data_IF_134238414898
#
_entry.id   IF_134238414898
#
_cell.length_a   1.000
_cell.length_b   1.000
_cell.length_c   1.000
_cell.angle_alpha   90.00
_cell.angle_beta   90.00
_cell.angle_gamma   90.00
#
_symmetry.space_group_name_H-M   'P 1'
#
loop_
_entity.id
_entity.type
_entity.pdbx_description
1 polymer ?
#
# COMPACT_ATOMS: atom_id res chain seq x y z
N UNK A 1 23.67 38.93 10.62
CA UNK A 1 21.94 39.33 10.46
C UNK A 1 21.03 38.33 9.47
N UNK A 2 20.15 37.74 10.26
CA UNK A 2 19.67 36.21 9.46
C UNK A 2 18.35 36.98 9.13
N UNK A 3 18.65 36.17 7.55
CA UNK A 3 17.95 37.09 6.55
C UNK A 3 16.06 36.41 6.96
N UNK A 4 15.07 36.94 7.20
CA UNK A 4 14.10 36.76 7.49
C UNK A 4 12.75 36.27 6.46
N UNK A 5 13.50 35.03 5.89
CA UNK A 5 12.66 34.79 4.70
C UNK A 5 11.04 34.66 5.02
N UNK A 6 9.88 34.60 4.59
CA UNK A 6 8.94 34.75 4.13
C UNK A 6 8.28 33.22 4.02
N UNK A 7 7.25 32.97 4.68
CA UNK A 7 6.90 31.65 4.83
C UNK A 7 7.16 30.74 3.49
N UNK A 8 6.54 31.22 2.35
CA UNK A 8 6.63 30.59 1.13
C UNK A 8 8.10 30.69 0.35
N UNK A 9 8.36 31.42 0.66
CA UNK A 9 10.48 31.73 0.42
C UNK A 9 11.07 30.02 1.24
N UNK A 10 10.62 30.31 2.27
CA UNK A 10 11.25 28.66 2.93
C UNK A 10 10.73 27.63 2.51
N UNK A 11 8.86 28.05 2.03
CA UNK A 11 8.98 26.45 1.50
C UNK A 11 9.37 26.39 0.02
N UNK A 12 9.48 27.04 -1.08
CA UNK A 12 9.98 26.90 -2.02
C UNK A 12 11.77 26.41 -1.82
N UNK A 13 12.78 27.06 -1.25
CA UNK A 13 13.76 26.24 -0.85
C UNK A 13 14.19 25.06 -0.32
N UNK A 14 13.34 25.43 0.55
CA UNK A 14 12.87 23.23 1.86
C UNK A 14 12.81 22.69 0.16
N UNK A 15 11.65 22.62 -0.73
CA UNK A 15 11.65 22.04 -1.49
C UNK A 15 12.45 21.96 -2.70
N UNK A 16 13.16 22.87 -3.19
CA UNK A 16 13.85 22.71 -4.13
C UNK A 16 14.99 21.92 -3.55
N UNK A 17 15.65 22.35 -2.19
CA UNK A 17 16.87 21.61 -1.88
C UNK A 17 16.62 19.97 -1.35
N UNK A 18 15.36 19.72 -1.65
CA UNK A 18 14.60 17.79 -1.25
C UNK A 18 14.89 17.16 -2.58
N UNK A 19 14.49 18.01 -3.88
CA UNK A 19 14.58 18.16 -5.49
C UNK A 19 16.47 17.41 -5.44
N UNK A 20 17.15 18.64 -5.01
CA UNK A 20 18.74 18.57 -5.49
C UNK A 20 19.05 16.98 -4.94
N UNK A 21 18.45 16.71 -3.69
CA UNK A 21 19.04 15.85 -2.71
C UNK A 21 18.36 14.46 -3.42
N UNK A 22 17.17 14.47 -4.08
CA UNK A 22 16.51 13.24 -4.70
C UNK A 22 17.24 12.77 -5.92
N UNK A 23 17.46 14.37 -7.11
CA UNK A 23 18.62 13.74 -8.04
C UNK A 23 19.69 13.29 -7.82
N UNK A 24 20.77 13.65 -6.87
CA UNK A 24 21.77 13.61 -6.35
C UNK A 24 21.84 12.02 -5.27
N UNK A 25 20.62 11.77 -4.87
CA UNK A 25 20.36 9.94 -4.34
C UNK A 25 19.78 9.26 -5.39
N UNK A 26 19.23 9.31 -6.71
CA UNK A 26 19.18 8.91 -7.50
C UNK A 26 20.47 8.64 -8.45
N UNK A 27 21.31 9.76 -8.91
CA UNK A 27 22.18 9.74 -9.80
C UNK A 27 23.59 8.64 -9.33
N UNK A 28 23.77 8.79 -7.88
CA UNK A 28 24.49 8.07 -6.70
C UNK A 28 23.62 6.34 -7.06
N UNK A 29 22.79 6.32 -6.91
CA UNK A 29 21.91 5.11 -6.94
C UNK A 29 22.83 4.25 -5.70
N UNK A 30 22.81 2.89 -6.60
CA UNK A 30 23.18 2.16 -5.04
C UNK A 30 25.01 2.25 -4.52
N UNK A 31 25.81 2.76 -5.15
CA UNK A 31 26.59 3.52 -4.01
C UNK A 31 26.60 4.36 -3.26
N UNK A 32 25.35 4.57 -2.88
CA UNK A 32 24.69 5.42 -1.60
C UNK A 32 24.34 4.54 0.10
N UNK A 33 24.71 3.41 -0.89
CA UNK A 33 24.05 1.86 -0.36
C UNK A 33 25.92 1.66 0.75
N UNK A 34 25.65 1.61 2.29
CA UNK A 34 26.85 1.14 3.33
C UNK A 34 26.98 -0.33 2.94
N UNK A 35 25.97 -1.04 1.90
CA UNK A 35 26.71 -2.50 1.85
C UNK A 35 27.79 -2.12 0.32
N UNK A 36 27.56 -1.21 -0.27
CA UNK A 36 28.48 -0.93 -1.46
C UNK A 36 29.43 -0.23 -1.23
N UNK A 37 29.49 0.83 -0.46
CA UNK A 37 30.47 1.72 -0.36
C UNK A 37 30.60 2.19 0.87
N UNK A 38 31.53 1.69 1.83
CA UNK A 38 32.21 1.31 3.22
C UNK A 38 32.64 3.03 3.29
N UNK A 39 32.67 4.13 2.46
CA UNK A 39 32.32 5.41 2.97
C UNK A 39 31.36 5.93 3.32
N UNK A 40 30.01 5.19 3.33
CA UNK A 40 28.68 5.61 3.58
C UNK A 40 28.32 4.95 4.84
N UNK A 41 27.63 5.63 5.77
CA UNK A 41 27.14 5.26 6.95
C UNK A 41 25.53 4.41 7.05
N UNK A 42 25.13 3.49 7.95
CA UNK A 42 23.86 3.32 8.31
C UNK A 42 23.38 4.83 9.06
N UNK A 43 24.41 4.87 10.05
CA UNK A 43 23.94 6.47 11.08
C UNK A 43 23.53 8.15 9.90
N UNK A 44 24.78 7.85 8.97
CA UNK A 44 24.58 9.11 7.76
C UNK A 44 23.04 9.31 7.31
N UNK A 45 22.57 7.56 7.12
CA UNK A 45 21.62 6.92 6.39
C UNK A 45 20.11 7.89 7.23
N UNK A 46 20.16 7.19 8.38
CA UNK A 46 19.54 7.98 8.88
C UNK A 46 19.00 8.87 9.63
N UNK A 47 20.26 10.00 9.96
CA UNK A 47 20.04 11.04 10.48
C UNK A 47 19.37 11.93 9.19
N UNK A 48 19.98 11.65 7.47
CA UNK A 48 19.35 11.98 6.39
C UNK A 48 17.62 11.95 6.86
N UNK A 49 16.98 10.74 7.07
CA UNK A 49 15.86 10.40 6.98
C UNK A 49 15.33 11.38 8.27
N UNK A 50 15.46 10.98 9.41
CA UNK A 50 14.77 11.75 10.46
C UNK A 50 15.16 13.38 10.35
N UNK A 51 15.75 13.95 9.98
CA UNK A 51 16.18 15.50 9.65
C UNK A 51 15.06 15.91 8.15
N UNK A 52 14.94 14.83 7.17
CA UNK A 52 13.80 15.38 6.08
C UNK A 52 12.25 14.66 6.77
N UNK A 53 12.24 13.97 7.19
CA UNK A 53 10.53 13.32 7.81
C UNK A 53 10.73 14.97 8.94
N UNK A 54 11.41 15.52 10.08
CA UNK A 54 10.71 16.42 11.14
C UNK A 54 11.07 18.13 9.57
N UNK A 55 11.36 17.93 9.14
CA UNK A 55 11.41 19.21 8.10
C UNK A 55 10.23 19.05 7.48
N UNK A 56 9.89 18.52 6.82
CA UNK A 56 8.45 17.98 5.59
C UNK A 56 7.41 17.73 6.27
N UNK A 57 7.30 17.10 8.01
CA UNK A 57 6.14 17.13 8.58
C UNK A 57 6.27 18.82 9.33
N UNK A 58 7.07 19.81 9.54
CA UNK A 58 6.95 20.80 9.92
C UNK A 58 6.23 21.19 8.93
N UNK A 59 6.59 21.55 7.85
CA UNK A 59 6.03 22.69 6.47
C UNK A 59 4.86 21.94 6.04
N UNK A 60 5.11 20.72 6.17
CA UNK A 60 2.93 20.27 5.32
C UNK A 60 2.23 21.14 6.79
N UNK A 61 2.48 20.72 7.86
CA UNK A 61 1.52 21.66 9.19
C UNK A 61 1.31 22.81 8.73
N UNK A 62 2.51 23.52 8.66
CA UNK A 62 2.42 24.76 8.50
C UNK A 62 1.59 25.59 7.58
N UNK A 63 1.64 25.06 6.13
CA UNK A 63 1.81 25.42 4.59
C UNK A 63 1.23 23.98 4.00
N UNK A 64 0.01 23.73 3.04
CA UNK A 64 -0.02 22.49 2.70
C UNK A 64 0.48 22.69 1.57
N UNK A 65 1.17 22.54 0.73
CA UNK A 65 1.88 22.16 -0.54
C UNK A 65 2.15 21.21 -1.58
N UNK A 66 1.53 20.63 -2.33
CA UNK A 66 1.63 19.33 -3.26
C UNK A 66 3.08 19.30 -3.60
N UNK A 67 3.51 20.70 -4.43
CA UNK A 67 5.12 19.86 -4.62
C UNK A 67 6.04 19.68 -3.41
N UNK A 68 5.85 19.89 -2.40
CA UNK A 68 6.67 19.98 -1.17
C UNK A 68 6.50 18.66 -0.83
N UNK A 69 4.76 17.94 -0.38
CA UNK A 69 4.55 16.35 -0.36
C UNK A 69 5.31 15.28 -1.17
N UNK A 70 5.13 15.90 -2.76
CA UNK A 70 5.32 14.83 -3.63
C UNK A 70 6.99 14.59 -3.51
N UNK A 71 7.99 15.58 -3.36
CA UNK A 71 8.79 15.77 -3.51
C UNK A 71 9.45 14.65 -1.84
N UNK A 72 9.25 15.39 -0.81
CA UNK A 72 9.39 14.68 0.35
C UNK A 72 8.83 13.12 0.55
N UNK A 73 8.25 13.15 -0.21
CA UNK A 73 8.05 11.39 -0.25
C UNK A 73 8.66 10.68 -1.03
N UNK A 74 9.05 11.35 -2.43
CA UNK A 74 10.34 10.61 -3.24
C UNK A 74 11.15 10.41 -1.99
N UNK A 75 11.64 11.74 -1.38
CA UNK A 75 13.00 11.32 -0.60
C UNK A 75 12.70 10.51 -0.17
N UNK A 76 11.70 9.96 1.14
CA UNK A 76 11.19 9.40 2.49
C UNK A 76 11.69 8.02 1.48
N UNK A 77 10.80 7.92 0.10
CA UNK A 77 11.10 6.95 -0.48
C UNK A 77 12.28 6.01 -1.08
N UNK A 78 12.99 6.69 -1.04
CA UNK A 78 14.74 6.71 -1.47
C UNK A 78 15.48 6.28 -0.60
N UNK A 79 15.09 7.15 0.43
CA UNK A 79 16.24 7.06 1.64
C UNK A 79 14.91 5.22 1.96
N UNK A 80 14.07 5.43 2.60
CA UNK A 80 13.75 3.83 3.09
C UNK A 80 14.15 2.41 1.94
N UNK A 81 14.22 3.05 0.46
CA UNK A 81 15.03 2.10 -0.11
C UNK A 81 16.28 1.87 -0.54
N UNK A 82 17.28 2.85 0.33
CA UNK A 82 18.61 2.42 0.83
C UNK A 82 18.77 1.53 2.22
N UNK A 83 17.57 2.14 2.83
CA UNK A 83 17.69 1.40 4.74
C UNK A 83 17.18 -0.05 4.87
N UNK A 84 16.38 -0.12 3.59
CA UNK A 84 15.90 -1.51 3.51
C UNK A 84 14.68 -2.11 5.08
N UNK A 85 15.43 -3.08 5.63
CA UNK A 85 14.13 -3.49 6.70
C UNK A 85 15.24 -3.17 7.87
N UNK A 86 16.03 -2.00 7.77
CA UNK A 86 17.39 -2.04 8.84
C UNK A 86 16.29 -0.52 9.89
N UNK A 87 15.99 -1.41 11.25
CA UNK A 87 15.22 -0.56 11.99
C UNK A 87 15.73 0.72 12.29
N UNK A 88 14.82 1.64 12.33
CA UNK A 88 15.54 3.18 12.08
C UNK A 88 14.74 4.33 13.20
N UNK A 89 15.45 4.72 14.30
CA UNK A 89 15.13 5.77 15.12
C UNK A 89 13.70 7.03 14.96
N UNK A 90 13.73 7.12 13.32
CA UNK A 90 12.27 7.86 12.94
C UNK A 90 11.34 6.84 12.80
N UNK A 91 11.31 5.92 12.84
CA UNK A 91 9.61 5.54 12.88
C UNK A 91 8.19 6.40 13.41
N UNK A 92 8.43 6.92 14.26
CA UNK A 92 8.15 7.48 14.54
C UNK A 92 7.39 8.63 13.73
N UNK A 93 8.25 9.10 13.05
CA UNK A 93 8.05 10.28 12.67
C UNK A 93 7.48 9.96 11.25
N UNK A 94 7.91 9.16 10.95
CA UNK A 94 7.47 8.35 9.74
C UNK A 94 5.87 7.74 9.86
N UNK A 95 5.88 7.37 10.63
CA UNK A 95 4.34 7.08 11.58
C UNK A 95 3.35 8.71 11.04
N UNK A 96 3.82 9.45 11.75
CA UNK A 96 3.16 10.82 12.11
C UNK A 96 3.00 11.34 10.35
N UNK A 97 3.79 11.20 9.88
CA UNK A 97 4.02 11.82 8.16
C UNK A 97 2.49 10.76 7.59
N UNK A 98 2.80 9.81 7.43
CA UNK A 98 1.40 9.20 6.94
C UNK A 98 -0.07 9.51 7.52
N UNK A 99 -0.13 9.53 8.66
CA UNK A 99 -1.31 10.22 9.81
C UNK A 99 -1.59 11.04 8.76
N UNK A 100 -0.57 12.14 8.74
CA UNK A 100 -1.02 13.19 8.50
C UNK A 100 -1.76 12.76 6.52
N UNK A 101 -0.52 12.48 6.15
CA UNK A 101 -0.98 12.40 4.14
C UNK A 101 -1.92 11.41 4.51
N UNK A 102 -2.61 10.83 5.28
CA UNK A 102 -3.71 10.08 5.17
C UNK A 102 -5.25 10.35 5.76
N UNK A 103 -5.09 11.75 6.69
CA UNK A 103 -6.05 12.85 6.99
C UNK A 103 -6.35 13.64 5.60
N UNK A 104 -5.67 14.10 4.77
CA UNK A 104 -5.02 14.92 4.05
C UNK A 104 -5.72 13.98 2.23
N UNK A 105 -5.73 13.16 2.08
CA UNK A 105 -6.50 11.90 0.92
C UNK A 105 -7.80 12.90 0.31
N UNK A 106 -8.45 13.13 1.21
CA UNK A 106 -9.61 13.96 0.47
C UNK A 106 -9.51 15.18 -0.35
N UNK A 107 -8.41 15.96 -0.19
CA UNK A 107 -7.75 17.49 -0.99
C UNK A 107 -6.52 17.18 -1.57
N UNK A 108 -5.89 15.86 -1.53
CA UNK A 108 -5.03 15.54 -2.43
C UNK A 108 -5.36 15.51 -4.12
N UNK A 109 -4.43 16.13 -4.85
CA UNK A 109 -4.67 16.33 -6.49
C UNK A 109 -3.70 14.77 -6.55
N UNK A 110 -4.57 13.88 -8.22
CA UNK A 110 -4.17 12.76 -8.15
C UNK A 110 -3.19 11.85 -7.90
N UNK A 111 -1.78 13.44 -8.76
CA UNK A 111 -0.35 13.18 -8.36
C UNK A 111 0.08 12.80 -6.85
N UNK A 112 -0.56 13.99 -6.48
CA UNK A 112 0.03 14.26 -4.38
C UNK A 112 -0.41 12.42 -4.25
N UNK A 113 -1.52 12.31 -4.45
CA UNK A 113 -2.39 10.81 -3.71
C UNK A 113 -1.51 9.85 -3.95
N UNK A 114 -1.13 9.46 -6.01
CA UNK A 114 -0.81 8.22 -6.04
C UNK A 114 1.03 8.50 -5.51
N UNK A 115 1.40 9.97 -5.34
CA UNK A 115 3.03 9.71 -4.02
C UNK A 115 2.96 9.63 -2.70
N UNK A 116 1.32 9.66 -2.09
CA UNK A 116 1.07 8.96 -1.26
C UNK A 116 1.26 7.61 -0.63
N UNK A 117 0.26 7.00 -1.90
CA UNK A 117 -0.69 5.90 -1.93
C UNK A 117 1.03 4.88 -2.13
N UNK A 118 2.22 5.27 -2.83
CA UNK A 118 3.17 4.83 -3.14
C UNK A 118 4.48 4.70 -2.19
N UNK A 119 3.91 5.82 -1.41
CA UNK A 119 5.28 6.02 -0.02
C UNK A 119 4.41 5.31 1.05
N UNK A 120 3.21 4.91 1.42
CA UNK A 120 2.45 3.96 1.88
C UNK A 120 2.71 2.15 1.84
N UNK A 121 2.82 1.99 0.36
CA UNK A 121 2.95 0.21 0.15
C UNK A 121 4.39 0.52 0.36
N UNK A 122 5.47 1.11 0.37
CA UNK A 122 7.13 1.12 0.76
C UNK A 122 6.84 1.30 1.98
N UNK A 123 6.34 1.89 2.41
CA UNK A 123 6.34 1.54 4.30
C UNK A 123 6.16 0.07 4.91
N UNK A 124 4.70 -0.29 4.43
CA UNK A 124 4.47 -1.63 4.55
C UNK A 124 5.58 -2.49 4.25
N UNK A 125 5.98 -2.38 3.17
CA UNK A 125 6.62 -3.09 2.30
C UNK A 125 8.11 -3.32 3.72
N UNK A 126 8.78 -1.86 3.91
CA UNK A 126 10.45 -2.04 4.48
C UNK A 126 10.05 -2.63 6.16
N UNK A 127 9.13 -1.46 6.56
CA UNK A 127 8.94 -1.62 8.24
C UNK A 127 8.16 -3.27 8.46
N UNK A 128 7.39 -3.41 7.49
CA UNK A 128 6.81 -5.00 7.83
C UNK A 128 6.46 -5.79 9.21
N UNK A 129 7.91 -5.98 10.24
CA UNK A 129 7.74 -6.40 11.06
C UNK A 129 7.10 -5.27 12.44
N UNK A 130 7.39 -4.43 12.39
CA UNK A 130 6.97 -3.06 13.28
C UNK A 130 5.90 -1.91 12.95
N UNK A 131 4.92 -2.83 11.65
CA UNK A 131 3.94 -2.49 11.07
C UNK A 131 2.56 -1.95 12.42
N UNK A 132 2.07 -0.98 12.65
CA UNK A 132 1.10 -0.93 13.41
C UNK A 132 -0.13 -1.53 13.00
N UNK A 133 -1.06 -2.46 13.34
CA UNK A 133 -2.39 -3.04 13.24
C UNK A 133 -3.29 -1.89 12.48
N UNK A 134 -3.28 -0.65 12.88
CA UNK A 134 -4.23 0.42 12.95
C UNK A 134 -3.94 0.77 11.89
N UNK A 135 -2.67 0.82 11.04
CA UNK A 135 -2.78 1.08 9.72
C UNK A 135 -3.44 -0.04 8.76
N UNK A 136 -3.02 -0.89 9.07
CA UNK A 136 -3.81 -2.19 8.40
C UNK A 136 -5.24 -2.45 8.62
N UNK A 137 -6.18 -1.70 9.57
CA UNK A 137 -7.41 -1.88 9.83
C UNK A 137 -7.76 -0.22 9.47
N UNK A 138 -6.91 0.96 9.27
CA UNK A 138 -7.31 2.37 8.41
C UNK A 138 -7.60 2.05 6.92
N UNK A 139 -6.54 0.93 6.20
CA UNK A 139 -6.66 0.73 4.63
C UNK A 139 -7.75 -0.08 4.44
N UNK A 140 -7.86 -1.36 5.13
CA UNK A 140 -8.94 -2.70 4.68
C UNK A 140 -9.97 -2.54 5.74
N UNK A 141 -10.60 -2.05 6.72
CA UNK A 141 -11.55 -2.05 7.09
C UNK A 141 -13.04 -1.57 6.78
N UNK A 142 -14.06 -1.69 6.56
CA UNK A 142 -15.32 -1.41 5.55
C UNK A 142 -15.29 0.65 6.25
N UNK A 143 -15.89 1.22 5.50
CA UNK A 143 -15.94 2.03 5.59
C UNK A 143 -14.31 3.51 4.99
N UNK A 144 -13.48 2.66 4.96
CA UNK A 144 -12.09 2.85 4.76
C UNK A 144 -12.26 3.96 3.52
N UNK A 145 -11.52 5.13 3.03
CA UNK A 145 -10.90 6.05 2.51
C UNK A 145 -11.06 5.40 1.27
N UNK A 146 -9.63 4.42 1.24
CA UNK A 146 -8.75 3.70 0.57
C UNK A 146 -9.83 2.64 -0.29
N UNK A 147 -10.71 2.06 0.21
CA UNK A 147 -11.96 1.33 -0.97
C UNK A 147 -12.34 1.82 -1.70
N UNK A 148 -12.59 3.07 -1.71
CA UNK A 148 -13.01 3.71 -2.83
C UNK A 148 -12.21 4.12 -3.61
N UNK A 149 -10.74 4.05 -3.08
CA UNK A 149 -9.65 4.74 -4.13
C UNK A 149 -9.49 3.34 -5.16
N UNK A 150 -9.56 2.69 -5.20
CA UNK A 150 -9.54 0.99 -6.15
C UNK A 150 -10.55 1.13 -7.21
N UNK A 151 -11.49 2.22 -7.20
CA UNK A 151 -12.61 2.59 -8.22
C UNK A 151 -12.23 3.76 -8.99
N UNK A 152 -11.02 4.18 -8.76
CA UNK A 152 -10.43 5.72 -8.79
C UNK A 152 -10.04 5.71 -10.71
N UNK A 153 -10.48 6.71 -11.67
CA UNK A 153 -9.72 6.36 -12.99
C UNK A 153 -8.38 6.67 -13.39
N UNK A 154 -7.64 7.39 -12.02
CA UNK A 154 -6.62 7.76 -12.43
C UNK A 154 -5.18 6.29 -11.94
N UNK A 155 -4.62 6.22 -13.45
CA UNK A 155 -3.99 4.69 -13.34
C UNK A 155 -3.10 4.70 -12.22
N UNK A 156 -2.39 5.68 -11.87
CA UNK A 156 -1.46 6.03 -10.72
C UNK A 156 -1.56 5.92 -9.93
N UNK A 157 -3.16 6.37 -9.30
CA UNK A 157 -3.33 6.03 -8.03
C UNK A 157 -3.92 4.86 -7.75
N UNK A 158 -4.52 4.19 -8.84
CA UNK A 158 -5.05 2.82 -8.90
C UNK A 158 -3.86 1.43 -8.51
N UNK A 159 -2.83 2.02 -9.44
CA UNK A 159 -1.29 1.56 -9.22
C UNK A 159 -0.67 1.85 -7.53
N UNK A 160 -1.10 2.84 -7.31
CA UNK A 160 -0.44 2.55 -5.43
C UNK A 160 -1.57 2.40 -5.03
N UNK A 161 -2.77 2.13 -5.00
CA UNK A 161 -3.42 1.48 -4.22
C UNK A 161 -3.26 0.23 -4.03
N UNK A 162 -3.10 -0.62 -5.38
CA UNK A 162 -2.75 -2.10 -5.81
C UNK A 162 -1.15 -2.13 -4.89
N UNK A 163 -0.56 -1.40 -5.02
CA UNK A 163 0.93 -1.32 -4.48
C UNK A 163 1.07 -1.77 -2.74
N UNK A 164 -0.12 -1.31 -2.25
CA UNK A 164 -0.35 -1.44 -1.17
C UNK A 164 -0.85 -2.61 -1.01
N UNK A 165 -1.94 -3.02 -1.50
CA UNK A 165 -2.19 -4.31 -1.33
C UNK A 165 -1.59 -5.46 -1.02
N UNK A 166 -0.69 -5.20 -2.54
CA UNK A 166 0.76 -6.52 -2.84
C UNK A 166 2.01 -6.29 -1.57
N UNK A 167 1.73 -5.16 -0.93
CA UNK A 167 2.75 -5.14 -0.14
C UNK A 167 2.35 -5.36 1.00
N UNK A 168 0.91 -5.47 1.73
CA UNK A 168 0.24 -6.04 2.51
C UNK A 168 0.19 -7.42 3.08
N UNK A 169 0.67 -8.44 1.04
CA UNK A 169 0.05 -9.40 1.42
C UNK A 169 1.44 -10.24 1.25
N UNK A 170 2.31 -9.11 1.29
CA UNK A 170 3.73 -9.63 1.37
C UNK A 170 4.59 -9.71 2.14
N UNK A 171 3.34 -9.79 3.58
CA UNK A 171 4.21 -8.90 5.04
C UNK A 171 4.69 -10.22 5.77
N UNK A 172 5.88 -10.07 6.06
CA UNK A 172 6.55 -10.91 6.81
C UNK A 172 6.28 -11.33 8.39
N UNK A 173 5.50 -10.48 8.58
CA UNK A 173 4.50 -10.26 10.05
C UNK A 173 3.22 -11.57 9.41
N UNK A 174 3.78 -12.68 10.38
CA UNK A 174 2.31 -13.76 9.70
C UNK A 174 0.93 -13.39 10.48
N UNK A 175 1.20 -12.95 11.81
CA UNK A 175 -0.75 -12.58 12.53
C UNK A 175 -0.45 -11.01 11.51
N UNK A 176 -0.06 -10.51 11.11
CA UNK A 176 -0.22 -8.98 10.28
C UNK A 176 -1.07 -9.78 8.75
N UNK A 177 0.17 -10.16 8.33
CA UNK A 177 -0.58 -10.91 7.09
C UNK A 177 -1.56 -11.57 7.28
N UNK A 178 -1.59 -12.40 7.82
CA UNK A 178 -3.28 -12.97 8.16
C UNK A 178 -4.38 -12.52 8.08
N UNK A 179 -4.47 -10.74 9.35
CA UNK A 179 -5.34 -10.12 9.42
C UNK A 179 -5.78 -9.39 8.18
N UNK A 180 -4.45 -8.84 7.25
CA UNK A 180 -4.91 -8.26 5.96
C UNK A 180 -5.42 -9.09 4.85
N UNK A 181 -5.15 -10.57 5.22
CA UNK A 181 -5.54 -11.33 4.22
C UNK A 181 -7.07 -11.48 4.67
N UNK A 182 -7.23 -12.15 5.44
CA UNK A 182 -9.17 -11.83 6.05
C UNK A 182 -9.42 -10.60 5.68
N UNK A 183 -9.45 -9.57 6.17
CA UNK A 183 -10.13 -8.07 5.83
C UNK A 183 -10.02 -7.68 4.04
N UNK A 184 -9.27 -8.58 3.32
CA UNK A 184 -9.38 -8.72 1.13
C UNK A 184 -10.50 -9.53 1.05
N UNK A 185 -10.11 -10.69 1.94
CA UNK A 185 -11.62 -12.10 1.58
C UNK A 185 -12.87 -11.35 2.28
N UNK A 186 -13.12 -10.62 3.38
CA UNK A 186 -14.50 -10.49 3.84
C UNK A 186 -14.61 -9.27 2.92
N UNK A 187 -13.96 -8.38 2.12
CA UNK A 187 -14.12 -7.49 1.45
C UNK A 187 -14.49 -8.27 -0.09
N UNK A 188 -14.00 -9.01 -0.39
CA UNK A 188 -14.30 -10.05 -1.53
C UNK A 188 -15.62 -10.56 -1.40
N UNK A 189 -16.08 -11.21 -0.55
CA UNK A 189 -17.18 -11.95 -0.34
C UNK A 189 -18.08 -10.80 0.03
N UNK A 190 -18.32 -9.48 0.63
CA UNK A 190 -19.09 -8.92 0.12
C UNK A 190 -19.63 -8.64 -1.34
N UNK A 191 -18.31 -8.27 -2.33
CA UNK A 191 -18.71 -7.97 -3.73
C UNK A 191 -19.13 -8.73 -4.19
N UNK A 192 -18.60 -10.17 -4.13
CA UNK A 192 -19.29 -11.42 -4.54
C UNK A 192 -20.67 -12.00 -4.65
N UNK A 193 -21.28 -11.75 -3.37
CA UNK A 193 -22.48 -12.12 -2.71
C UNK A 193 -23.36 -11.51 -3.20
N UNK A 194 -23.44 -9.79 -3.81
CA UNK A 194 -24.09 -9.30 -4.64
C UNK A 194 -24.21 -9.55 -6.03
N UNK A 195 -23.43 -10.93 -6.94
CA UNK A 195 -23.37 -11.17 -7.83
C UNK A 195 -23.84 -12.85 -7.55
N UNK A 196 -23.87 -13.61 -6.75
CA UNK A 196 -23.87 -14.55 -6.31
C UNK A 196 -24.73 -14.67 -4.80
N UNK A 197 -25.75 -14.31 -4.43
CA UNK A 197 -26.50 -14.51 -3.32
C UNK A 197 -25.99 -15.68 -2.31
N UNK A 198 -26.10 -16.49 -3.21
CA UNK A 198 -26.12 -18.02 -2.33
C UNK A 198 -24.25 -18.31 -1.89
N UNK A 199 -23.67 -17.44 -2.09
CA UNK A 199 -21.84 -17.61 -2.23
C UNK A 199 -21.70 -18.24 -0.60
N UNK A 200 -20.98 -19.62 -0.76
CA UNK A 200 -20.07 -20.05 0.34
C UNK A 200 -19.40 -19.02 1.29
N UNK A 201 -19.78 -18.80 2.20
CA UNK A 201 -18.58 -17.72 2.94
C UNK A 201 -17.12 -18.20 2.87
N UNK A 202 -16.19 -17.24 1.69
CA UNK A 202 -14.67 -17.23 1.63
C UNK A 202 -13.95 -17.28 2.32
N UNK A 203 -14.46 -16.94 3.60
CA UNK A 203 -13.61 -17.17 4.67
C UNK A 203 -14.73 -17.70 6.61
N UNK A 204 -14.22 -17.83 7.34
CA UNK A 204 -15.23 -19.35 8.22
C UNK A 204 -15.91 -17.64 9.15
N UNK A 205 -15.08 -17.01 9.65
CA UNK A 205 -15.47 -15.76 10.29
C UNK A 205 -15.75 -14.24 10.37
N UNK A 206 -16.54 -14.46 9.28
CA UNK A 206 -16.99 -13.24 8.80
C UNK A 206 -18.05 -12.79 9.74
N UNK A 207 -18.25 -11.52 10.48
CA UNK A 207 -19.44 -11.14 11.58
C UNK A 207 -20.53 -9.98 10.09
N UNK A 208 -21.57 -9.87 10.56
CA UNK A 208 -22.46 -9.15 10.15
C UNK A 208 -21.80 -7.73 9.96
N UNK A 209 -21.44 -7.11 11.02
CA UNK A 209 -20.81 -5.81 10.84
C UNK A 209 -19.26 -5.57 10.24
N UNK A 210 -18.87 -7.04 9.27
CA UNK A 210 -17.67 -7.09 8.76
C UNK A 210 -18.03 -6.07 7.32
N UNK A 211 -19.41 -6.48 7.09
CA UNK A 211 -19.84 -6.12 5.41
C UNK A 211 -19.65 -4.99 4.81
N UNK A 212 -19.19 -4.81 3.85
CA UNK A 212 -18.90 -3.74 3.08
C UNK A 212 -20.63 -3.92 2.01
N UNK A 213 -21.01 -2.63 2.47
CA UNK A 213 -22.41 -2.63 0.73
C UNK A 213 -21.96 -1.96 -0.28
N UNK A 214 -22.04 -2.99 -1.44
CA UNK A 214 -21.62 -1.71 -2.65
C UNK A 214 -23.01 -1.91 -3.76
N UNK A 215 -22.48 -0.62 -4.58
CA UNK A 215 -23.65 -0.80 -5.56
C UNK A 215 -23.00 -1.37 -7.05
N UNK A 216 -24.12 -2.26 -7.06
CA UNK A 216 -23.98 -3.25 -8.14
C UNK A 216 -23.37 -3.12 -8.99
N UNK A 217 -23.50 -1.80 -10.08
CA UNK A 217 -22.37 -1.46 -11.03
C UNK A 217 -20.85 -1.45 -10.90
N UNK A 218 -20.64 -1.26 -9.83
CA UNK A 218 -18.96 -0.99 -9.25
C UNK A 218 -18.42 -2.62 -8.59
N UNK A 219 -19.61 -3.55 -8.51
CA UNK A 219 -18.94 -5.11 -7.95
C UNK A 219 -18.16 -5.60 -8.33
N UNK A 220 -18.43 -5.52 -9.90
CA UNK A 220 -17.45 -6.75 -10.93
C UNK A 220 -16.09 -5.67 -10.66
N UNK A 221 -16.15 -4.29 -11.20
CA UNK A 221 -14.86 -3.41 -11.10
C UNK A 221 -13.96 -3.75 -9.05
N UNK A 222 -14.70 -4.07 -8.30
CA UNK A 222 -13.89 -4.33 -7.06
C UNK A 222 -13.41 -5.60 -7.21
N UNK A 223 -14.24 -6.99 -7.19
CA UNK A 223 -13.78 -7.90 -7.46
C UNK A 223 -12.73 -8.29 -8.02
N UNK A 224 -12.37 -7.81 -9.95
CA UNK A 224 -11.49 -7.75 -10.62
C UNK A 224 -10.31 -6.95 -9.79
N UNK A 225 -10.15 -6.03 -9.18
CA UNK A 225 -9.19 -5.63 -8.22
C UNK A 225 -8.30 -6.53 -7.48
N UNK A 226 -9.59 -6.74 -6.69
CA UNK A 226 -9.19 -7.89 -5.91
C UNK A 226 -8.40 -9.18 -6.42
N UNK A 227 -9.05 -9.71 -7.57
CA UNK A 227 -8.38 -11.03 -8.07
C UNK A 227 -6.88 -10.61 -8.17
N UNK A 228 -6.64 -8.99 -9.04
CA UNK A 228 -5.29 -8.93 -9.36
C UNK A 228 -4.54 -8.44 -7.99
N UNK A 229 -5.05 -7.61 -7.26
CA UNK A 229 -4.55 -7.97 -5.65
C UNK A 229 -3.91 -9.26 -5.43
N UNK A 230 -4.63 -10.37 -5.43
CA UNK A 230 -3.76 -11.75 -4.55
C UNK A 230 -3.47 -12.53 -5.74
N UNK A 231 -2.63 -11.67 -7.00
CA UNK A 231 -1.91 -12.48 -7.99
C UNK A 231 -0.13 -12.79 -7.82
N UNK A 232 0.03 -11.67 -6.56
CA UNK A 232 1.51 -12.04 -6.05
C UNK A 232 1.56 -12.80 -4.92
N UNK A 233 0.69 -13.28 -4.33
CA UNK A 233 0.87 -14.42 -3.63
C UNK A 233 0.19 -16.12 -3.95
N UNK A 234 -0.28 -15.39 -5.00
CA UNK A 234 -0.97 -16.68 -6.12
C UNK A 234 -0.47 -16.98 -7.01
N UNK A 235 0.98 -16.25 -7.13
CA UNK A 235 2.04 -16.75 -8.57
C UNK A 235 3.28 -17.12 -7.11
N UNK A 236 3.42 -16.45 -6.15
CA UNK A 236 4.64 -16.73 -5.00
C UNK A 236 4.49 -18.28 -4.92
N UNK A 237 5.48 -19.08 -6.00
CA UNK A 237 5.59 -20.58 -5.71
C UNK A 237 6.35 -20.70 -4.33
N UNK A 238 6.38 -21.70 -4.05
CA UNK A 238 6.73 -22.72 -3.03
C UNK A 238 6.68 -21.71 -1.71
N UNK A 239 6.14 -20.57 -1.53
CA UNK A 239 5.86 -19.83 -0.54
C UNK A 239 4.92 -20.89 1.14
N UNK A 240 5.89 -21.28 1.60
CA UNK A 240 4.79 -22.13 2.36
C UNK A 240 3.54 -21.45 3.36
N UNK A 241 4.06 -20.02 3.43
CA UNK A 241 3.34 -19.17 3.50
C UNK A 241 1.41 -19.10 2.79
N UNK A 242 1.49 -19.13 1.45
CA UNK A 242 0.82 -19.21 0.77
C UNK A 242 -0.50 -20.87 0.69
N UNK A 243 0.70 -21.67 0.90
CA UNK A 243 0.37 -23.01 1.32
C UNK A 243 -0.53 -23.25 2.55
N UNK A 244 0.40 -22.90 3.36
CA UNK A 244 -0.02 -23.26 4.87
C UNK A 244 -0.45 -22.15 6.12
N UNK A 245 0.21 -21.11 5.57
CA UNK A 245 -0.26 -20.22 6.75
C UNK A 245 -1.69 -19.70 6.73
N UNK A 246 -2.15 -18.99 5.22
CA UNK A 246 -3.04 -18.63 4.94
C UNK A 246 -4.27 -19.96 4.59
N UNK A 247 -5.40 -19.27 5.21
CA UNK A 247 -6.95 -19.73 5.56
C UNK A 247 -8.21 -19.02 5.24
N UNK A 248 -8.74 -19.52 3.78
CA UNK A 248 -8.49 -20.50 3.00
C UNK A 248 -6.93 -20.44 2.80
N UNK A 249 -6.51 -21.35 1.43
CA UNK A 249 -5.37 -21.03 0.83
C UNK A 249 -5.64 -20.58 -0.37
N UNK A 250 -4.62 -20.09 -0.95
CA UNK A 250 -4.92 -19.64 -2.65
C UNK A 250 -5.51 -20.66 -3.50
N UNK A 251 -5.40 -21.91 -3.38
CA UNK A 251 -5.96 -23.01 -4.49
C UNK A 251 -6.96 -23.44 -3.67
N UNK A 252 -7.92 -23.69 -2.57
CA UNK A 252 -8.91 -23.93 -2.03
C UNK A 252 -9.77 -22.54 -2.71
N UNK A 253 -9.20 -21.26 -2.46
CA UNK A 253 -10.26 -20.14 -2.86
C UNK A 253 -10.26 -20.48 -4.14
N UNK A 254 -9.79 -19.95 -4.79
CA UNK A 254 -10.00 -19.97 -6.74
C UNK A 254 -10.71 -21.14 -7.01
N UNK A 255 -10.47 -22.46 -6.56
CA UNK A 255 -10.87 -23.63 -7.01
C UNK A 255 -12.31 -24.26 -6.57
N UNK A 256 -12.29 -24.15 -5.16
CA UNK A 256 -13.13 -24.40 -4.33
C UNK A 256 -14.22 -23.44 -4.00
N UNK A 257 -14.03 -22.65 -4.06
CA UNK A 257 -14.97 -21.45 -3.29
C UNK A 257 -15.24 -20.49 -4.18
N UNK A 258 -14.43 -19.79 -5.05
CA UNK A 258 -14.75 -19.07 -6.24
C UNK A 258 -15.46 -19.40 -7.61
N UNK A 259 -15.04 -20.54 -8.04
CA UNK A 259 -15.31 -21.05 -9.15
C UNK A 259 -16.88 -21.76 -9.33
N UNK A 260 -16.87 -22.62 -8.42
CA UNK A 260 -18.35 -23.11 -8.52
C UNK A 260 -19.53 -22.77 -8.97
N UNK A 261 -19.21 -21.75 -7.87
CA UNK A 261 -20.38 -20.87 -7.36
C UNK A 261 -20.36 -19.62 -8.39
N UNK A 262 -19.46 -19.06 -9.38
CA UNK A 262 -19.75 -18.04 -10.10
C UNK A 262 -20.08 -18.68 -11.41
N UNK A 263 -20.05 -20.22 -11.70
CA UNK A 263 -20.11 -20.79 -13.23
C UNK A 263 -22.02 -20.15 -13.67
N UNK A 264 -22.18 -20.03 -14.22
CA UNK A 264 -23.46 -19.06 -14.94
C UNK A 264 -24.40 -17.84 -14.24
N UNK A 265 -23.42 -17.14 -13.52
CA UNK A 265 -24.34 -16.43 -12.46
C UNK A 265 -23.71 -14.98 -12.34
N UNK A 266 -21.57 -15.19 -13.13
CA UNK A 266 -21.13 -13.70 -13.68
C UNK A 266 -20.59 -13.36 -14.59
N UNK A 267 -20.15 -12.50 -15.16
CA UNK A 267 -19.67 -11.97 -16.23
C UNK A 267 -18.83 -12.97 -17.10
N UNK A 268 -18.98 -13.37 -18.63
CA UNK A 268 -17.44 -13.92 -18.84
C UNK A 268 -16.47 -13.42 -18.56
N UNK A 269 -16.09 -11.69 -18.63
CA UNK A 269 -14.69 -11.21 -18.14
C UNK A 269 -14.27 -12.07 -16.36
N UNK A 270 -15.44 -12.24 -15.63
CA UNK A 270 -14.51 -11.82 -14.39
C UNK A 270 -14.70 -13.62 -14.27
N UNK A 271 -15.81 -14.43 -14.40
CA UNK A 271 -14.88 -16.24 -14.70
C UNK A 271 -13.77 -16.22 -15.47
N UNK A 272 -13.56 -15.49 -16.71
CA UNK A 272 -12.13 -15.52 -17.61
C UNK A 272 -11.08 -15.17 -16.31
N UNK A 273 -11.00 -14.04 -15.59
CA UNK A 273 -10.09 -13.66 -14.47
C UNK A 273 -9.62 -14.67 -13.38
N UNK A 274 -10.72 -15.01 -12.90
CA UNK A 274 -10.71 -15.96 -12.44
C UNK A 274 -10.22 -17.31 -12.56
N UNK A 275 -10.50 -17.84 -13.94
CA UNK A 275 -9.60 -19.06 -14.36
C UNK A 275 -7.94 -18.83 -14.92
N UNK A 276 -7.99 -17.38 -15.30
CA UNK A 276 -6.72 -16.94 -15.48
C UNK A 276 -5.83 -16.91 -14.03
N UNK A 277 -6.51 -16.48 -13.47
CA UNK A 277 -5.38 -16.63 -11.58
C UNK A 277 -5.24 -17.96 -11.32
N UNK A 278 -6.70 -19.00 -11.45
CA UNK A 278 -6.06 -20.14 -11.26
C UNK A 278 -5.04 -20.87 -12.11
N UNK A 279 -4.84 -20.52 -13.19
CA UNK A 279 -4.34 -21.19 -13.95
C UNK A 279 -2.90 -20.60 -13.88
N UNK A 280 -3.10 -19.66 -13.82
CA UNK A 280 -1.35 -18.91 -13.21
C UNK A 280 -0.91 -19.77 -12.10
N UNK A 281 -1.56 -19.62 -10.54
CA UNK A 281 -0.94 -20.24 -10.27
C UNK A 281 -1.09 -21.52 -10.04
N UNK A 282 -1.48 -22.65 -10.98
CA UNK A 282 -1.01 -23.87 -11.22
C UNK A 282 0.10 -24.48 -12.28
N UNK A 283 0.69 -23.27 -13.13
CA UNK A 283 1.42 -23.20 -14.26
C UNK A 283 2.80 -23.00 -13.34
#
# INVERSE_FOLDING_TARGET
QGKNYTKEEKLIKVTCFIKVFNSVTKGVGQHLSPTVSPGVTWTFLYDCLARMLSVVLKMVNQTFDFELMITGNECTWLLLNLLQNKTCPAHEDLHRLLDLEISLIPQLTNTALASTLQLIAKVVKELSANLPLELVHQILKPGSTFLELRLSPCENVHRGILAIYHSLLSLKNIPLLKEAYRLILIDLDSAYRQLVPDLKPLYAAIEPGDRTAYDKIRVESIIIFQLKALTDIANASNSLIGMWVLQPNILDLLASRLIPQSVGKVSPSLLYTQLYLLYSHCA
#
